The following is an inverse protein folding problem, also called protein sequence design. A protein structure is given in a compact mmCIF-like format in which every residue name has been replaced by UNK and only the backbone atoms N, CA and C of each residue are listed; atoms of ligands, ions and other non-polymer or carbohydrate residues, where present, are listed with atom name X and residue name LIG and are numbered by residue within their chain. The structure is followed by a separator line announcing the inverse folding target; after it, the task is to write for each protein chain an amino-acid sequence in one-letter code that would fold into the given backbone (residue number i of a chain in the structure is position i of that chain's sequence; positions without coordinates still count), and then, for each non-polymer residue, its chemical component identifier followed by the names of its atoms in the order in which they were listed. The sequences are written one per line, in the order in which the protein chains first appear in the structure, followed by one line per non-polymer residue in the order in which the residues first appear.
data_IF_765261911280
#
_entry.id   IF_765261911280
#
_cell.length_a   1.000
_cell.length_b   1.000
_cell.length_c   1.000
_cell.angle_alpha   90.00
_cell.angle_beta   90.00
_cell.angle_gamma   90.00
#
_symmetry.space_group_name_H-M   'P 1'
#
loop_
_entity.id
_entity.type
_entity.pdbx_description
1 polymer ?
#
# COMPACT_ATOMS: atom_id res chain seq x y z
N UNK A 1 -1.20 -17.21 -16.48
CA UNK A 1 -2.23 -18.57 -16.49
C UNK A 1 -1.88 -19.70 -17.35
N UNK A 2 -2.24 -18.89 -18.80
CA UNK A 2 -1.97 -20.11 -19.64
C UNK A 2 -0.74 -20.88 -20.15
N UNK A 3 0.27 -20.14 -19.95
CA UNK A 3 2.28 -20.74 -19.36
C UNK A 3 2.17 -21.82 -18.61
N UNK A 4 1.66 -21.75 -17.41
CA UNK A 4 1.31 -22.56 -16.27
C UNK A 4 0.73 -23.80 -16.62
N UNK A 5 -0.80 -23.83 -17.34
CA UNK A 5 -1.55 -25.10 -17.80
C UNK A 5 -0.56 -25.78 -18.52
N UNK A 6 0.10 -25.06 -19.64
CA UNK A 6 1.20 -25.53 -20.88
C UNK A 6 2.29 -26.52 -20.04
N UNK A 7 2.60 -26.04 -19.26
CA UNK A 7 4.29 -26.86 -18.71
C UNK A 7 3.29 -27.86 -18.06
N UNK A 8 2.08 -27.89 -17.58
CA UNK A 8 1.36 -29.46 -16.92
C UNK A 8 0.87 -30.09 -17.81
N UNK A 9 0.21 -29.39 -19.02
CA UNK A 9 -0.29 -30.78 -20.63
C UNK A 9 1.46 -30.90 -21.16
N UNK A 10 2.54 -30.36 -21.05
CA UNK A 10 3.37 -30.59 -21.52
C UNK A 10 4.06 -32.07 -20.36
N UNK A 11 4.12 -31.74 -19.14
CA UNK A 11 4.35 -32.66 -18.49
C UNK A 11 3.76 -33.96 -18.11
N UNK A 12 2.52 -33.65 -17.95
CA UNK A 12 1.72 -35.46 -18.27
C UNK A 12 1.76 -35.90 -19.77
N UNK A 13 2.13 -34.99 -20.97
CA UNK A 13 2.65 -35.80 -22.47
C UNK A 13 3.82 -36.85 -22.02
N UNK A 14 4.63 -36.14 -21.36
CA UNK A 14 6.46 -37.13 -21.00
C UNK A 14 5.71 -37.91 -20.07
N UNK A 15 4.91 -37.32 -19.13
CA UNK A 15 4.97 -38.83 -18.24
C UNK A 15 3.41 -39.52 -17.92
N UNK A 16 2.85 -39.99 -18.77
CA UNK A 16 1.82 -40.74 -19.47
C UNK A 16 1.27 -42.09 -17.94
N UNK A 17 2.52 -42.22 -17.56
CA UNK A 17 2.85 -43.00 -16.31
C UNK A 17 1.87 -43.14 -14.93
N UNK A 18 2.12 -41.05 -14.77
CA UNK A 18 1.07 -40.73 -13.43
C UNK A 18 0.01 -40.37 -13.59
N UNK A 19 -0.62 -40.70 -12.41
CA UNK A 19 -2.22 -40.21 -12.57
C UNK A 19 -2.16 -39.09 -11.59
N UNK A 20 -3.24 -38.36 -12.89
CA UNK A 20 -3.47 -36.69 -12.35
C UNK A 20 -4.16 -36.86 -10.96
N UNK A 21 -5.01 -37.57 -10.20
CA UNK A 21 -5.68 -37.99 -9.34
C UNK A 21 -4.50 -37.95 -7.81
N UNK A 22 -3.53 -38.30 -8.48
CA UNK A 22 -2.29 -38.83 -6.97
C UNK A 22 -1.28 -37.91 -6.97
N UNK A 23 -1.57 -36.95 -7.64
CA UNK A 23 -0.12 -35.91 -8.04
C UNK A 23 -1.12 -34.39 -7.59
N UNK A 24 -0.26 -33.83 -6.43
CA UNK A 24 -0.78 -32.74 -5.87
C UNK A 24 0.20 -31.47 -5.90
N UNK A 25 -0.97 -30.40 -5.47
CA UNK A 25 0.05 -28.83 -5.50
C UNK A 25 0.00 -28.57 -4.34
N UNK A 26 1.71 -28.49 -3.51
CA UNK A 26 1.59 -27.83 -2.41
C UNK A 26 0.77 -26.64 -1.52
N UNK A 27 1.10 -25.84 -3.02
CA UNK A 27 0.24 -24.88 -2.19
C UNK A 27 -1.30 -24.37 -2.07
N UNK A 28 -1.81 -25.93 -2.57
CA UNK A 28 -3.39 -25.99 -2.18
C UNK A 28 -3.92 -26.64 -0.84
N UNK A 29 -2.63 -27.19 -0.58
CA UNK A 29 -2.43 -28.08 1.08
C UNK A 29 -3.15 -26.84 1.82
N UNK A 30 -2.66 -25.61 2.27
CA UNK A 30 -3.22 -25.18 3.37
C UNK A 30 -4.49 -24.50 3.34
N UNK A 31 -4.92 -24.20 1.48
CA UNK A 31 -6.17 -23.77 1.22
C UNK A 31 -7.72 -24.87 1.71
N UNK A 32 -6.79 -26.11 1.52
CA UNK A 32 -8.20 -26.98 1.89
C UNK A 32 -8.18 -27.28 3.30
N UNK A 33 -9.90 -26.66 3.68
CA UNK A 33 -10.39 -26.93 5.15
C UNK A 33 -10.25 -27.40 6.19
N UNK A 34 -10.00 -29.52 5.15
CA UNK A 34 -10.09 -30.62 5.99
C UNK A 34 -9.18 -31.13 5.32
N UNK A 35 -8.27 -31.34 6.42
CA UNK A 35 -6.80 -32.45 6.17
C UNK A 35 -7.33 -33.93 5.35
N UNK A 36 -8.71 -34.38 5.77
CA UNK A 36 -8.93 -35.63 4.97
C UNK A 36 -9.04 -35.23 3.34
N UNK A 37 -9.29 -34.28 2.73
CA UNK A 37 -9.87 -34.05 1.74
C UNK A 37 -8.57 -33.21 0.76
N UNK A 38 -7.16 -34.62 1.12
CA UNK A 38 -6.39 -34.03 0.22
C UNK A 38 -6.36 -34.02 -1.10
N UNK A 39 -7.43 -34.93 -1.91
CA UNK A 39 -7.53 -35.02 -3.36
C UNK A 39 -7.94 -33.27 -3.78
N UNK A 40 -8.84 -32.80 -3.39
CA UNK A 40 -8.57 -31.39 -3.47
C UNK A 40 -7.57 -30.99 -3.58
N UNK A 41 -6.64 -31.01 -3.34
CA UNK A 41 -5.38 -30.39 -3.78
C UNK A 41 -4.38 -31.24 -5.32
N UNK A 42 -5.43 -32.30 -5.78
CA UNK A 42 -4.84 -32.63 -6.82
C UNK A 42 -4.90 -32.18 -8.27
N UNK A 43 -3.96 -32.58 -8.74
CA UNK A 43 -3.82 -31.74 -10.58
C UNK A 43 -5.16 -31.80 -11.00
N UNK A 44 -5.75 -33.37 -11.25
CA UNK A 44 -7.45 -33.84 -11.65
C UNK A 44 -8.70 -32.98 -10.96
N UNK A 45 -8.64 -32.19 -9.66
CA UNK A 45 -9.46 -31.34 -8.88
C UNK A 45 -9.48 -30.07 -9.71
N UNK A 46 -7.98 -29.56 -9.90
CA UNK A 46 -7.78 -28.33 -10.42
C UNK A 46 -8.38 -28.32 -11.54
N UNK A 47 -8.11 -29.19 -12.71
CA UNK A 47 -8.35 -28.53 -14.38
C UNK A 47 -9.87 -29.04 -14.31
N UNK A 48 -10.74 -29.75 -12.88
CA UNK A 48 -11.99 -30.57 -13.17
C UNK A 48 -12.87 -29.75 -12.99
N UNK A 49 -12.68 -29.56 -11.14
CA UNK A 49 -13.85 -28.77 -10.47
C UNK A 49 -13.70 -27.18 -9.75
N UNK A 50 -12.13 -27.20 -9.81
CA UNK A 50 -12.01 -25.79 -9.42
C UNK A 50 -12.68 -24.60 -9.78
N UNK A 51 -13.33 -23.95 -9.40
CA UNK A 51 -13.52 -22.58 -9.89
C UNK A 51 -12.04 -21.57 -9.58
N UNK A 52 -11.45 -21.16 -10.52
CA UNK A 52 -10.46 -20.37 -10.38
C UNK A 52 -10.67 -18.81 -10.24
N UNK A 53 -11.78 -18.31 -10.05
CA UNK A 53 -12.21 -16.89 -9.35
C UNK A 53 -12.40 -17.23 -7.91
N UNK A 54 -13.11 -18.72 -7.66
CA UNK A 54 -13.15 -18.87 -5.75
C UNK A 54 -11.78 -18.89 -5.05
N UNK A 55 -10.83 -19.51 -5.86
CA UNK A 55 -9.44 -19.98 -5.87
C UNK A 55 -8.67 -18.48 -5.62
N UNK A 56 -8.82 -17.65 -6.29
CA UNK A 56 -7.84 -16.41 -6.43
C UNK A 56 -8.66 -15.73 -5.05
N UNK A 57 -9.45 -15.71 -4.39
CA UNK A 57 -10.65 -14.79 -3.65
C UNK A 57 -10.04 -15.42 -2.42
N UNK A 58 -9.76 -17.07 -2.12
CA UNK A 58 -9.04 -17.67 -1.05
C UNK A 58 -7.98 -17.34 -0.62
N UNK A 59 -6.93 -17.58 -1.88
CA UNK A 59 -5.42 -17.02 -1.74
C UNK A 59 -5.22 -15.72 -1.07
N UNK A 60 -6.07 -14.95 -1.62
CA UNK A 60 -6.09 -13.62 -1.28
C UNK A 60 -6.17 -13.39 0.35
N UNK A 61 -7.36 -14.10 0.75
CA UNK A 61 -7.93 -13.95 2.43
C UNK A 61 -6.62 -14.47 3.00
N UNK A 62 -6.13 -15.55 2.35
CA UNK A 62 -5.17 -16.29 3.20
C UNK A 62 -4.08 -15.40 3.27
N UNK A 63 -3.41 -14.69 1.91
CA UNK A 63 -2.01 -14.36 2.37
C UNK A 63 -2.29 -12.97 2.83
N UNK A 64 -3.46 -12.55 3.02
CA UNK A 64 -3.75 -11.42 4.24
C UNK A 64 -4.08 -11.11 5.36
N UNK A 65 -4.07 -12.78 5.91
CA UNK A 65 -4.19 -13.16 7.65
C UNK A 65 -2.84 -13.96 7.77
N UNK A 66 -2.29 -14.14 6.99
CA UNK A 66 -0.74 -14.45 7.31
C UNK A 66 0.70 -13.62 7.80
N UNK A 67 1.05 -13.65 8.93
CA UNK A 67 2.60 -12.69 8.81
C UNK A 67 3.82 -13.23 8.11
N UNK A 68 4.58 -12.63 7.99
CA UNK A 68 6.31 -13.19 7.17
C UNK A 68 6.26 -14.37 8.15
N UNK A 69 6.46 -14.71 9.61
CA UNK A 69 6.90 -15.69 11.13
C UNK A 69 5.68 -16.68 10.30
N UNK A 70 4.53 -16.71 9.88
CA UNK A 70 3.79 -17.87 10.10
C UNK A 70 3.89 -18.51 8.60
N UNK A 71 4.69 -17.91 7.47
CA UNK A 71 4.74 -18.92 6.45
C UNK A 71 6.09 -20.37 6.19
N UNK A 72 6.72 -19.50 7.34
CA UNK A 72 7.85 -20.76 7.77
C UNK A 72 7.35 -21.86 8.21
N UNK A 73 6.51 -21.67 9.08
CA UNK A 73 6.03 -22.80 9.91
C UNK A 73 5.28 -23.14 9.11
N UNK A 74 4.46 -22.76 7.99
CA UNK A 74 3.41 -23.60 6.99
C UNK A 74 3.94 -24.11 5.89
N UNK A 75 5.34 -23.63 5.79
CA UNK A 75 5.78 -24.52 4.50
C UNK A 75 6.08 -26.11 5.06
N UNK A 76 6.67 -25.70 6.47
CA UNK A 76 7.26 -27.00 7.14
C UNK A 76 5.97 -27.87 7.77
N UNK A 77 5.01 -27.42 8.02
CA UNK A 77 4.15 -27.99 8.11
C UNK A 77 3.26 -28.93 6.80
N UNK A 78 3.06 -28.12 5.37
CA UNK A 78 2.74 -28.50 4.51
C UNK A 78 4.23 -29.77 3.66
N UNK A 79 5.22 -29.46 4.37
CA UNK A 79 6.07 -30.59 4.08
C UNK A 79 6.10 -31.76 4.58
N UNK A 80 6.21 -31.88 5.91
CA UNK A 80 5.17 -33.36 6.88
C UNK A 80 3.90 -33.82 5.96
N UNK A 81 2.94 -32.79 6.17
CA UNK A 81 1.87 -33.73 5.33
C UNK A 81 1.86 -34.09 4.27
N UNK A 82 2.77 -33.60 2.90
CA UNK A 82 3.40 -34.39 1.65
C UNK A 82 4.10 -35.61 1.96
N UNK A 83 5.11 -35.66 3.41
CA UNK A 83 5.91 -37.00 3.54
C UNK A 83 4.98 -37.63 4.16
N UNK A 84 3.65 -37.55 4.81
CA UNK A 84 2.94 -38.74 5.45
C UNK A 84 1.76 -39.27 4.03
N UNK A 85 1.31 -38.24 3.14
CA UNK A 85 0.18 -38.83 2.40
C UNK A 85 1.25 -39.86 1.20
N UNK A 86 2.83 -39.36 0.91
CA UNK A 86 3.80 -40.03 0.57
C UNK A 86 3.49 -41.73 0.94
N UNK A 87 4.26 -41.38 2.27
CA UNK A 87 3.88 -42.76 2.94
C UNK A 87 2.40 -43.78 2.96
N UNK A 88 1.44 -43.25 3.52
CA UNK A 88 0.41 -43.64 3.19
C UNK A 88 0.03 -44.64 1.86
N UNK A 89 0.96 -44.08 0.86
CA UNK A 89 0.48 -44.08 -0.82
C UNK A 89 -0.46 -43.40 -1.15
N UNK A 90 -0.75 -42.45 -0.65
CA UNK A 90 -2.04 -41.86 -1.38
C UNK A 90 -1.64 -40.82 -2.75
N UNK A 91 -0.23 -40.22 -2.72
CA UNK A 91 0.31 -39.87 -4.07
C UNK A 91 1.59 -40.26 -4.51
N UNK A 92 1.59 -39.91 -5.71
CA UNK A 92 2.42 -40.42 -6.46
C UNK A 92 3.57 -39.40 -6.90
N UNK A 93 3.35 -37.98 -6.46
CA UNK A 93 4.22 -36.84 -6.89
C UNK A 93 3.41 -35.40 -6.36
N UNK A 94 4.30 -35.00 -6.32
CA UNK A 94 4.02 -33.39 -5.79
C UNK A 94 4.52 -32.35 -6.34
N UNK A 95 3.56 -31.05 -7.21
CA UNK A 95 4.34 -30.07 -7.99
C UNK A 95 4.47 -28.93 -6.83
N UNK A 96 5.68 -28.89 -6.66
CA UNK A 96 6.04 -27.76 -5.65
C UNK A 96 6.18 -26.36 -6.08
N UNK A 97 5.81 -25.34 -5.60
CA UNK A 97 5.74 -23.76 -5.49
C UNK A 97 6.55 -23.70 -4.61
N UNK A 98 6.93 -23.99 -3.72
CA UNK A 98 7.76 -23.58 -2.04
C UNK A 98 9.35 -24.07 -2.13
N UNK A 99 10.03 -23.98 -2.69
CA UNK A 99 11.62 -24.30 -2.62
C UNK A 99 12.27 -24.73 -0.85
N UNK A 100 11.16 -24.19 -0.39
CA UNK A 100 12.31 -24.62 1.37
C UNK A 100 11.51 -26.29 1.80
N UNK A 101 10.52 -26.69 0.74
CA UNK A 101 10.32 -27.98 2.10
C UNK A 101 11.18 -28.72 0.75
N UNK A 102 11.73 -28.66 -0.41
CA UNK A 102 12.54 -29.50 -1.33
C UNK A 102 13.43 -30.20 -0.76
N UNK A 103 14.36 -29.71 0.27
CA UNK A 103 15.61 -30.41 1.12
C UNK A 103 14.97 -31.59 2.07
N UNK A 104 13.42 -31.17 2.71
CA UNK A 104 12.81 -32.60 3.55
C UNK A 104 12.28 -33.53 2.12
N UNK A 105 11.96 -33.21 1.34
CA UNK A 105 11.07 -34.41 0.14
C UNK A 105 12.31 -35.11 -0.09
N UNK A 106 13.43 -34.77 -0.68
CA UNK A 106 14.74 -35.14 -0.86
C UNK A 106 14.92 -36.45 0.22
N UNK A 107 15.00 -35.98 1.36
CA UNK A 107 15.53 -36.88 2.36
C UNK A 107 14.51 -37.82 2.52
N UNK A 108 13.75 -37.40 2.41
CA UNK A 108 12.12 -38.74 2.38
C UNK A 108 12.07 -39.58 1.37
N UNK A 109 12.61 -38.93 -0.13
CA UNK A 109 12.39 -39.75 -1.35
C UNK A 109 11.30 -39.74 -1.97
N UNK A 110 10.67 -38.18 -1.40
CA UNK A 110 9.37 -38.02 -2.29
C UNK A 110 9.33 -37.48 -3.44
N UNK A 111 8.66 -38.46 -4.85
CA UNK A 111 9.01 -37.39 -5.63
C UNK A 111 8.58 -36.01 -5.96
N UNK A 112 9.24 -35.45 -6.49
CA UNK A 112 8.94 -33.99 -6.77
C UNK A 112 9.11 -33.26 -8.20
N UNK A 113 8.05 -32.25 -8.38
CA UNK A 113 8.67 -31.52 -9.82
C UNK A 113 8.19 -30.01 -8.88
N UNK A 114 9.76 -29.02 -9.22
CA UNK A 114 9.33 -27.74 -9.17
C UNK A 114 9.20 -26.64 -10.03
N UNK A 115 7.72 -25.96 -10.05
CA UNK A 115 6.78 -25.14 -10.80
C UNK A 115 7.75 -23.79 -10.47
N UNK A 116 9.07 -23.82 -11.87
CA UNK A 116 9.76 -22.58 -11.92
C UNK A 116 8.45 -21.72 -12.88
N UNK A 117 9.04 -20.62 -11.97
CA UNK A 117 7.79 -18.98 -12.66
C UNK A 117 8.67 -18.71 -14.19
N UNK A 118 7.82 -18.81 -15.22
CA UNK A 118 8.11 -18.81 -16.43
C UNK A 118 8.96 -17.24 -16.72
N UNK A 119 10.03 -17.09 -17.15
CA UNK A 119 10.94 -15.93 -17.74
C UNK A 119 9.98 -14.81 -17.59
N UNK A 120 8.77 -15.23 -18.88
CA UNK A 120 8.25 -13.99 -19.33
C UNK A 120 7.36 -13.72 -17.92
N UNK A 121 6.75 -14.35 -17.16
CA UNK A 121 6.10 -13.58 -16.18
C UNK A 121 6.73 -13.11 -15.20
N UNK A 122 8.12 -13.35 -14.73
CA UNK A 122 9.19 -12.32 -13.85
C UNK A 122 9.22 -11.09 -14.46
N UNK A 123 9.66 -11.40 -15.68
CA UNK A 123 10.02 -9.97 -16.27
C UNK A 123 8.72 -9.43 -16.33
N UNK A 124 7.57 -9.90 -16.75
CA UNK A 124 6.46 -8.93 -16.97
C UNK A 124 6.33 -8.37 -15.11
N UNK A 125 6.00 -9.05 -14.61
CA UNK A 125 5.74 -8.47 -13.26
C UNK A 125 6.35 -7.63 -12.47
N UNK A 126 8.06 -7.64 -12.65
CA UNK A 126 9.19 -6.75 -12.90
C UNK A 126 9.05 -5.29 -12.87
N UNK A 127 8.89 -5.65 -14.31
CA UNK A 127 8.44 -4.49 -15.29
C UNK A 127 7.19 -3.68 -14.72
N UNK A 128 5.97 -4.13 -14.22
CA UNK A 128 5.11 -3.62 -13.81
C UNK A 128 5.49 -3.16 -12.16
N UNK A 129 5.96 -3.81 -11.08
CA UNK A 129 6.35 -3.33 -10.08
C UNK A 129 7.44 -2.13 -10.16
N UNK A 130 7.98 -2.50 -11.25
CA UNK A 130 9.01 -0.94 -11.39
C UNK A 130 7.98 0.37 -11.87
N UNK A 131 7.38 0.02 -12.89
CA UNK A 131 5.90 0.77 -13.16
C UNK A 131 5.73 1.85 -11.81
N UNK A 132 5.09 0.83 -10.94
CA UNK A 132 4.47 1.27 -9.76
C UNK A 132 5.56 2.06 -8.98
N UNK A 133 6.47 1.62 -8.98
CA UNK A 133 7.20 2.20 -7.92
C UNK A 133 7.74 3.84 -8.32
N UNK A 134 7.61 3.78 -9.69
CA UNK A 134 7.95 4.83 -10.49
C UNK A 134 7.06 5.99 -10.67
N UNK A 135 5.62 5.50 -10.50
CA UNK A 135 4.61 6.22 -10.42
C UNK A 135 4.18 6.89 -9.08
N UNK A 136 4.55 6.00 -8.26
CA UNK A 136 4.74 6.16 -6.55
C UNK A 136 6.09 7.68 -6.44
N UNK A 137 6.81 7.31 -6.65
CA UNK A 137 8.20 8.36 -6.93
C UNK A 137 7.63 9.26 -7.33
N UNK A 138 6.83 9.29 -8.50
CA UNK A 138 6.42 10.72 -9.55
C UNK A 138 5.44 11.65 -8.43
N UNK A 139 4.68 10.72 -8.06
CA UNK A 139 3.43 11.17 -7.34
C UNK A 139 4.07 12.27 -6.18
N UNK A 140 5.14 11.68 -4.87
CA UNK A 140 5.63 11.67 -4.22
C UNK A 140 6.56 13.16 -4.69
N UNK A 141 7.28 13.75 -5.80
CA UNK A 141 7.70 14.54 -6.80
C UNK A 141 6.65 15.73 -6.62
N UNK A 142 5.47 15.54 -6.61
CA UNK A 142 4.67 16.73 -7.07
C UNK A 142 5.08 17.45 -6.83
N UNK A 143 5.07 18.98 -6.95
CA UNK A 143 5.00 20.36 -6.86
C UNK A 143 3.88 20.78 -5.45
N UNK A 144 3.84 21.23 -4.58
CA UNK A 144 3.15 21.43 -3.52
C UNK A 144 3.49 22.48 -2.99
N UNK A 145 1.89 22.98 -2.18
CA UNK A 145 1.94 24.39 -1.81
C UNK A 145 1.38 24.63 -0.39
N UNK A 146 1.65 25.02 0.61
CA UNK A 146 1.24 25.43 1.99
C UNK A 146 0.93 26.60 1.67
N UNK A 147 -0.20 27.28 1.99
CA UNK A 147 -0.89 28.56 2.23
C UNK A 147 -0.72 29.02 3.60
N UNK A 148 -0.63 29.82 4.32
CA UNK A 148 -0.95 30.28 5.53
C UNK A 148 -1.24 31.91 6.05
N UNK A 149 -2.45 31.73 6.62
CA UNK A 149 -2.77 33.08 6.64
C UNK A 149 -3.28 33.44 8.14
N UNK A 150 -3.03 34.32 9.15
CA UNK A 150 -3.60 34.79 10.02
C UNK A 150 -5.61 34.73 10.33
N UNK A 151 -5.94 34.97 11.01
CA UNK A 151 -7.25 34.95 11.10
C UNK A 151 -7.42 36.64 11.75
N UNK A 152 -6.20 37.21 12.12
CA UNK A 152 -6.26 38.59 12.93
C UNK A 152 -5.39 38.95 11.97
N UNK A 153 -5.96 40.51 11.22
CA UNK A 153 -5.17 41.13 10.55
C UNK A 153 -4.32 41.72 11.49
N UNK A 154 -2.35 41.38 10.90
CA UNK A 154 -1.63 41.73 11.85
C UNK A 154 -1.32 43.40 11.83
N UNK A 155 -2.45 43.93 12.68
CA UNK A 155 -1.80 45.49 13.54
C UNK A 155 -0.50 45.86 13.92
N UNK A 156 0.23 44.67 13.76
CA UNK A 156 1.41 44.78 13.96
C UNK A 156 2.75 44.31 13.48
N UNK A 157 3.48 44.85 13.39
CA UNK A 157 4.76 43.84 12.63
C UNK A 157 5.36 42.77 13.63
N UNK A 158 4.95 42.96 14.45
CA UNK A 158 4.93 41.78 15.60
C UNK A 158 4.15 40.68 15.16
N UNK A 159 3.07 40.62 14.96
CA UNK A 159 2.14 39.22 14.47
C UNK A 159 3.21 38.76 13.51
N UNK A 160 3.61 39.28 11.91
CA UNK A 160 4.15 38.93 11.32
C UNK A 160 5.96 38.14 11.18
N UNK A 161 6.23 39.09 11.85
CA UNK A 161 7.43 38.18 12.45
C UNK A 161 7.26 36.78 13.74
N UNK A 162 6.21 36.35 14.09
CA UNK A 162 5.96 35.93 14.95
C UNK A 162 5.37 34.41 14.12
N UNK A 163 5.02 34.94 13.17
CA UNK A 163 4.53 33.68 11.89
C UNK A 163 5.49 33.06 11.24
N UNK A 164 6.67 34.23 11.17
CA UNK A 164 7.62 34.32 10.06
C UNK A 164 8.67 33.13 10.78
N UNK A 165 8.69 33.29 11.86
CA UNK A 165 9.66 32.89 12.99
C UNK A 165 9.37 31.08 13.37
N UNK A 166 7.57 31.09 14.04
CA UNK A 166 6.91 30.14 13.34
C UNK A 166 6.91 28.88 12.07
N UNK A 167 6.86 29.69 11.00
CA UNK A 167 7.19 28.83 9.69
C UNK A 167 8.47 28.56 9.59
N UNK A 168 9.59 28.82 10.13
CA UNK A 168 10.89 28.64 10.13
C UNK A 168 11.05 27.64 11.18
N UNK A 169 11.09 27.85 12.14
CA UNK A 169 10.47 26.62 13.03
C UNK A 169 10.13 25.27 12.60
N UNK A 170 8.80 24.99 11.89
CA UNK A 170 8.35 23.92 11.17
C UNK A 170 9.02 23.45 9.88
N UNK A 171 9.96 24.30 9.10
CA UNK A 171 10.85 24.02 8.35
C UNK A 171 12.39 23.52 8.99
N UNK A 172 12.44 23.61 10.28
CA UNK A 172 13.59 23.08 10.71
C UNK A 172 13.03 21.75 11.44
N UNK A 173 11.78 22.11 12.25
CA UNK A 173 11.66 20.45 12.51
C UNK A 173 11.51 19.41 11.65
N UNK A 174 10.77 19.97 10.63
CA UNK A 174 10.80 18.45 9.53
C UNK A 174 11.77 18.46 8.44
N UNK A 175 12.67 19.44 8.81
CA UNK A 175 13.65 19.17 7.47
C UNK A 175 13.47 19.70 6.56
N UNK A 176 12.66 20.54 6.23
CA UNK A 176 11.84 20.95 4.88
C UNK A 176 13.13 21.81 4.29
N UNK A 177 13.38 21.05 3.12
CA UNK A 177 14.34 21.95 1.69
C UNK A 177 12.83 22.43 1.53
N UNK A 178 12.33 23.78 1.69
CA UNK A 178 11.29 24.48 0.79
C UNK A 178 11.47 26.27 0.69
N UNK A 179 10.72 26.41 -0.23
CA UNK A 179 11.01 28.37 -0.47
C UNK A 179 9.55 28.46 -0.03
N UNK A 180 10.11 29.55 0.92
CA UNK A 180 9.33 30.95 1.72
C UNK A 180 9.05 32.03 0.70
N UNK A 181 7.52 32.19 0.91
CA UNK A 181 7.33 33.52 0.29
C UNK A 181 6.19 34.02 0.33
N UNK A 182 6.27 35.48 0.93
CA UNK A 182 4.99 36.01 1.71
C UNK A 182 4.45 36.97 -0.13
N UNK A 183 2.85 36.93 0.12
CA UNK A 183 1.95 37.86 -0.79
C UNK A 183 1.20 38.68 0.10
N UNK A 184 1.00 39.85 -0.13
CA UNK A 184 -0.06 40.23 0.85
C UNK A 184 0.06 39.55 2.51
N UNK A 185 -1.07 39.19 2.41
CA UNK A 185 -0.76 38.47 4.24
C UNK A 185 -1.09 36.99 3.91
N UNK A 186 -0.81 36.65 3.13
CA UNK A 186 -0.75 35.18 2.92
C UNK A 186 1.08 34.76 3.06
N UNK A 187 1.03 33.69 3.70
CA UNK A 187 2.87 32.95 3.96
C UNK A 187 2.86 31.61 2.54
N UNK A 188 3.84 31.59 2.10
CA UNK A 188 3.72 30.24 0.76
C UNK A 188 4.76 29.60 1.15
N UNK A 189 4.26 28.36 1.72
CA UNK A 189 5.76 27.30 1.54
C UNK A 189 5.79 26.48 0.51
N UNK A 190 6.49 26.70 -0.55
CA UNK A 190 6.42 26.27 -1.92
C UNK A 190 7.10 24.06 -1.25
N UNK A 191 7.18 23.38 -1.80
CA UNK A 191 7.59 21.75 -1.54
C UNK A 191 6.77 21.10 -2.49
N UNK A 192 7.24 19.71 -1.85
CA UNK A 192 6.23 18.22 -2.73
C UNK A 192 5.32 18.11 -1.67
N UNK A 193 4.88 17.40 -2.42
CA UNK A 193 3.39 16.43 -2.03
C UNK A 193 3.89 15.16 -0.95
N UNK A 194 5.57 14.52 -0.72
CA UNK A 194 6.09 14.47 0.10
C UNK A 194 5.92 14.71 1.49
N UNK A 195 6.74 16.18 1.57
CA UNK A 195 6.52 16.81 2.20
C UNK A 195 5.30 16.76 3.10
N UNK A 196 4.01 17.50 2.34
CA UNK A 196 3.17 17.67 2.66
C UNK A 196 2.43 16.35 3.78
N UNK A 197 2.51 15.31 3.09
CA UNK A 197 2.19 14.35 3.33
C UNK A 197 2.34 14.12 4.74
N UNK A 198 3.50 14.41 4.82
CA UNK A 198 4.53 13.60 6.09
C UNK A 198 3.99 14.45 7.38
N UNK A 199 3.80 16.39 7.21
CA UNK A 199 3.53 16.92 8.39
C UNK A 199 2.35 16.51 8.36
N UNK A 200 1.25 16.03 7.74
CA UNK A 200 -0.20 16.26 8.00
C UNK A 200 -0.70 15.10 7.93
N UNK A 201 0.32 13.57 8.23
CA UNK A 201 0.11 12.10 8.45
C UNK A 201 -0.45 11.86 7.62
N UNK A 202 -0.41 11.69 6.09
CA UNK A 202 -0.93 11.12 5.23
C UNK A 202 -2.68 12.26 4.74
N UNK A 203 -2.73 13.54 5.83
CA UNK A 203 -3.82 14.39 5.95
C UNK A 203 -5.12 14.10 6.70
N UNK A 204 -4.49 13.30 7.92
CA UNK A 204 -5.46 13.07 9.14
C UNK A 204 -5.05 14.36 9.98
N UNK A 205 -4.17 14.79 9.84
CA UNK A 205 -3.70 16.00 10.91
C UNK A 205 -3.78 17.27 10.18
N UNK A 206 -4.19 18.52 10.85
CA UNK A 206 -3.81 19.56 10.93
C UNK A 206 -2.81 20.28 12.14
N UNK A 207 -1.72 19.59 11.32
CA UNK A 207 -0.43 19.97 12.50
C UNK A 207 0.08 21.29 12.64
N UNK A 208 0.01 21.77 11.34
CA UNK A 208 0.54 23.14 11.60
C UNK A 208 -0.50 24.42 12.56
N UNK A 209 -1.83 24.07 12.41
CA UNK A 209 -2.71 24.81 12.81
C UNK A 209 -2.80 24.76 14.30
N UNK A 210 -2.40 23.26 14.84
CA UNK A 210 -2.60 22.87 15.87
C UNK A 210 -1.36 23.62 16.78
N UNK A 211 -0.33 23.33 15.87
CA UNK A 211 0.91 24.08 16.62
C UNK A 211 1.37 25.49 16.70
N UNK A 212 0.63 26.40 15.76
CA UNK A 212 0.58 27.79 15.65
C UNK A 212 -0.65 28.13 17.08
N UNK A 213 -1.48 27.50 17.02
CA UNK A 213 -2.46 27.93 18.51
C UNK A 213 -1.71 27.51 19.70
N UNK A 214 -0.85 26.30 19.65
CA UNK A 214 -0.28 26.14 20.78
C UNK A 214 0.76 26.37 21.30
N UNK A 215 2.00 26.82 20.41
CA UNK A 215 3.25 27.75 20.84
C UNK A 215 2.99 28.98 20.55
N UNK A 216 2.33 29.80 19.90
CA UNK A 216 2.39 31.11 19.65
C UNK A 216 1.20 31.64 19.50
N UNK A 217 0.32 31.36 20.51
CA UNK A 217 -1.03 31.50 20.30
C UNK A 217 -1.91 32.42 18.68
N UNK A 218 -1.23 32.08 17.75
CA UNK A 218 -2.28 32.36 16.65
C UNK A 218 -2.88 31.39 16.07
N UNK A 219 -4.08 32.12 15.58
CA UNK A 219 -5.15 31.47 14.74
C UNK A 219 -4.93 31.83 13.58
N UNK A 220 -5.11 30.83 12.64
CA UNK A 220 -4.61 30.89 11.08
C UNK A 220 -5.02 29.71 10.45
N UNK A 221 -5.55 30.29 9.50
CA UNK A 221 -6.67 29.16 8.45
C UNK A 221 -4.62 28.63 7.49
N UNK A 222 -4.89 27.40 7.36
CA UNK A 222 -4.03 26.87 6.71
C UNK A 222 -4.36 26.10 5.38
N UNK A 223 -4.20 26.21 4.40
CA UNK A 223 -4.54 25.42 2.97
C UNK A 223 -3.55 24.43 2.43
N UNK A 224 -3.57 23.39 2.04
CA UNK A 224 -2.51 22.44 1.23
C UNK A 224 -2.76 22.41 -0.15
N UNK A 225 -2.47 22.25 -1.06
CA UNK A 225 -2.17 22.41 -2.36
C UNK A 225 -1.55 21.56 -2.93
N UNK A 226 -1.54 20.66 -4.07
CA UNK A 226 -0.42 19.82 -4.50
C UNK A 226 -1.00 20.37 -6.38
N UNK A 227 -0.27 20.30 -6.99
CA UNK A 227 -0.32 20.52 -8.54
C UNK A 227 0.66 19.76 -9.79
N UNK A 228 0.02 19.83 -10.92
CA UNK A 228 1.52 19.09 -11.83
C UNK A 228 2.55 20.35 -11.65
N UNK A 229 2.40 21.76 -11.65
CA UNK A 229 3.75 22.83 -11.33
C UNK A 229 3.40 23.65 -9.92
N UNK A 230 4.12 24.30 -9.82
CA UNK A 230 4.14 25.20 -8.85
C UNK A 230 2.89 26.13 -8.53
N UNK A 231 1.97 26.74 -10.05
CA UNK A 231 1.14 27.36 -10.15
C UNK A 231 0.23 26.95 -9.49
N UNK A 232 -0.03 25.62 -10.27
CA UNK A 232 -1.46 24.47 -9.95
C UNK A 232 -1.52 24.46 -8.67
N UNK A 233 -0.37 23.90 -8.10
CA UNK A 233 -0.32 24.18 -6.35
C UNK A 233 -0.66 24.70 -5.93
N UNK A 234 0.18 26.67 -6.13
CA UNK A 234 -0.38 27.03 -5.20
C UNK A 234 -1.54 27.69 -5.21
N UNK A 235 -2.81 27.44 -6.53
CA UNK A 235 -3.96 27.78 -6.92
C UNK A 235 -4.84 26.88 -6.18
N UNK A 236 -4.64 25.35 -5.90
CA UNK A 236 -5.00 24.78 -5.11
C UNK A 236 -4.84 25.09 -3.38
N UNK A 237 -3.61 25.55 -3.37
CA UNK A 237 -3.62 25.98 -1.92
C UNK A 237 -4.34 27.12 -1.39
N UNK A 238 -4.61 27.94 -2.49
CA UNK A 238 -5.52 29.36 -2.22
C UNK A 238 -7.00 28.96 -2.16
N UNK A 239 -7.33 28.12 -3.16
CA UNK A 239 -8.48 27.46 -2.63
C UNK A 239 -9.08 26.59 -1.12
N UNK A 240 -7.87 25.97 -0.91
CA UNK A 240 -8.12 25.37 0.70
C UNK A 240 -8.15 26.04 1.03
N UNK A 241 -7.52 27.27 1.23
CA UNK A 241 -7.05 28.52 2.56
C UNK A 241 -8.46 29.39 2.96
N UNK A 242 -9.17 29.52 1.29
CA UNK A 242 -10.77 30.23 0.94
C UNK A 242 -11.15 29.19 2.06
N UNK A 243 -11.33 28.11 1.54
CA UNK A 243 -12.61 27.32 2.47
C UNK A 243 -12.37 26.99 3.82
N UNK A 244 -11.09 26.91 4.34
CA UNK A 244 -10.88 26.54 5.95
C UNK A 244 -11.01 28.08 6.51
N UNK A 245 -11.05 29.34 5.67
CA UNK A 245 -11.17 30.73 6.52
C UNK A 245 -12.62 30.51 6.64
N UNK A 246 -13.75 30.24 5.74
CA UNK A 246 -15.32 30.65 5.88
C UNK A 246 -15.50 29.10 6.80
N UNK A 247 -14.81 28.54 6.89
CA UNK A 247 -15.27 27.32 8.31
C UNK A 247 -14.92 27.53 9.59
N UNK A 248 -13.98 28.50 9.68
CA UNK A 248 -13.67 29.40 11.18
C UNK A 248 -14.00 30.11 11.23
N UNK A 249 -14.71 31.05 10.62
CA UNK A 249 -15.61 32.13 10.87
C UNK A 249 -16.49 32.52 11.97
N UNK A 250 -17.58 31.19 11.79
CA UNK A 250 -18.42 30.76 12.94
C UNK A 250 -18.76 30.14 14.24
N UNK A 251 -17.34 30.00 14.94
CA UNK A 251 -17.84 29.25 15.75
C UNK A 251 -16.46 29.29 16.65
N UNK A 252 -17.14 29.75 17.59
CA UNK A 252 -16.14 30.12 19.03
C UNK A 252 -16.60 28.87 19.33
N UNK A 253 -15.69 28.00 20.58
CA UNK A 253 -15.79 26.66 21.08
C UNK A 253 -16.23 25.68 20.67
N UNK A 254 -14.84 24.62 21.05
CA UNK A 254 -14.93 22.99 21.60
C UNK A 254 -14.95 22.41 20.11
N UNK A 255 -13.59 22.60 19.64
CA UNK A 255 -13.22 22.08 18.31
C UNK A 255 -13.02 20.51 19.08
N UNK A 256 -13.93 19.34 18.53
CA UNK A 256 -13.82 18.04 19.19
C UNK A 256 -12.85 17.69 18.00
N UNK A 257 -11.86 16.62 18.31
CA UNK A 257 -11.37 15.63 17.53
C UNK A 257 -11.71 15.22 16.21
N UNK A 258 -12.85 14.81 16.26
CA UNK A 258 -13.71 14.47 14.85
C UNK A 258 -13.67 15.32 13.89
N UNK A 259 -13.78 16.98 14.01
CA UNK A 259 -14.19 18.58 13.36
C UNK A 259 -12.89 18.46 12.62
N UNK A 260 -11.41 18.17 13.15
CA UNK A 260 -10.55 18.34 12.59
C UNK A 260 -9.61 17.49 11.22
N UNK A 261 -10.19 16.28 11.85
CA UNK A 261 -10.28 15.00 10.79
C UNK A 261 -11.47 15.60 9.56
N UNK A 262 -12.62 16.66 9.56
CA UNK A 262 -13.36 16.66 8.57
C UNK A 262 -12.44 18.00 7.64
N UNK A 263 -12.37 18.96 8.21
CA UNK A 263 -11.46 19.89 7.35
C UNK A 263 -10.31 19.41 7.09
N UNK A 264 -9.54 18.41 7.45
CA UNK A 264 -8.45 17.70 6.54
C UNK A 264 -9.05 17.24 5.30
N UNK A 265 -10.48 16.25 5.67
CA UNK A 265 -10.89 15.54 4.63
C UNK A 265 -11.44 16.78 3.51
N UNK A 266 -12.14 17.84 3.61
CA UNK A 266 -12.62 18.37 2.93
C UNK A 266 -11.73 19.37 1.97
N UNK A 267 -10.57 19.54 2.24
CA UNK A 267 -9.40 20.21 1.73
C UNK A 267 -9.00 19.07 0.62
N UNK A 268 -9.32 17.90 0.35
CA UNK A 268 -8.91 16.21 -0.28
C UNK A 268 -10.27 16.07 -1.63
N UNK A 269 -11.16 17.07 -1.52
CA UNK A 269 -12.10 16.55 -2.55
C UNK A 269 -12.05 16.92 -4.05
N UNK A 270 -11.07 17.51 -3.91
CA UNK A 270 -10.88 17.66 -5.43
C UNK A 270 -10.13 16.82 -6.61
N UNK A 271 -9.29 15.69 -5.65
CA UNK A 271 -8.36 15.17 -6.10
C UNK A 271 -8.54 14.00 -7.13
N UNK A 272 -10.10 13.57 -7.08
CA UNK A 272 -11.17 12.61 -7.90
C UNK A 272 -11.32 12.85 -9.33
N UNK A 273 -11.15 13.97 -9.84
CA UNK A 273 -11.31 14.13 -11.44
C UNK A 273 -10.00 13.67 -12.36
N UNK A 274 -9.46 12.84 -12.64
CA UNK A 274 -8.89 13.00 -14.05
C UNK A 274 -7.84 11.72 -14.00
N UNK A 275 -8.99 10.20 -13.89
CA UNK A 275 -8.07 9.33 -14.54
C UNK A 275 -8.96 8.41 -15.79
#
# INVERSE_FOLDING_TARGET
MISFYHALVKFFLERRDLDPKRCIFDFMLPIIQSPDNYEHASVDYLIHKLNLNNLALTMDQWANKSTIGDFSMIEMNIALKIIDLWKQDKIDMVFCSYSSTIPLLEEHGVPYYFLYPVKDQLESQIKELLSQIRLEKYRENLPAAIAIAAHEPSVSDKTDQILEDAIQNIKKEFLIDAILQKESNVYYIYTTHRVVAMITKNFEVGYIIAMLKKNYDISAAVGYGIGKNITDAKKHAENALRESWNTDGGYHDELSKDRQRSVCQLLFVQYHVFW
#
